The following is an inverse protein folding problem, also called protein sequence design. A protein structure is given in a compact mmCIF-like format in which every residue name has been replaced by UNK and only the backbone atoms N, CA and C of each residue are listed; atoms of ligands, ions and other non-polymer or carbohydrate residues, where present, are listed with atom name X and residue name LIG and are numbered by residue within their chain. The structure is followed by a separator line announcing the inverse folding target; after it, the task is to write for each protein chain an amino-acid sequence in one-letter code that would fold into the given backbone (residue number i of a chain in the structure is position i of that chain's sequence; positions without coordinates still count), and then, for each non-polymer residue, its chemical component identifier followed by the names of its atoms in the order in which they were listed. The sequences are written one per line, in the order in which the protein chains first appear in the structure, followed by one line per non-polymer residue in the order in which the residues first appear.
data_IF_581916159904
#
_entry.id   IF_581916159904
#
_cell.length_a   1.000
_cell.length_b   1.000
_cell.length_c   1.000
_cell.angle_alpha   90.00
_cell.angle_beta   90.00
_cell.angle_gamma   90.00
#
_symmetry.space_group_name_H-M   'P 1'
#
loop_
_entity.id
_entity.type
_entity.pdbx_description
1 polymer ?
#
# COMPACT_ATOMS: atom_id res chain seq x y z
N UNK A 1 41.47 -20.01 48.14
CA UNK A 1 40.80 -21.59 47.50
C UNK A 1 39.52 -21.69 48.09
N UNK A 2 38.34 -21.24 46.89
CA UNK A 2 37.08 -22.37 47.01
C UNK A 2 36.18 -22.41 45.68
N UNK A 3 36.25 -22.79 44.47
CA UNK A 3 35.66 -22.47 43.32
C UNK A 3 34.10 -22.46 43.74
N UNK A 4 33.52 -21.56 43.20
CA UNK A 4 31.81 -21.46 43.06
C UNK A 4 31.70 -22.02 41.54
N UNK A 5 31.63 -22.75 41.11
CA UNK A 5 31.24 -23.73 39.67
C UNK A 5 29.30 -22.80 39.35
N UNK A 6 29.26 -22.01 38.76
CA UNK A 6 27.73 -21.68 38.39
C UNK A 6 27.23 -22.56 37.24
N UNK A 7 26.36 -23.51 37.61
CA UNK A 7 25.54 -24.27 36.75
C UNK A 7 24.48 -23.85 35.83
N UNK A 8 24.93 -23.44 34.73
CA UNK A 8 23.97 -22.95 33.33
C UNK A 8 22.61 -23.63 33.30
N UNK A 9 22.11 -23.96 34.18
CA UNK A 9 20.50 -24.55 34.07
C UNK A 9 19.67 -23.93 34.89
N UNK A 10 19.14 -22.95 34.97
CA UNK A 10 17.55 -22.16 35.38
C UNK A 10 17.69 -20.77 34.99
N UNK A 11 17.58 -20.08 33.84
CA UNK A 11 16.94 -19.13 33.15
C UNK A 11 15.52 -19.16 32.76
N UNK A 12 14.88 -19.56 33.22
CA UNK A 12 13.67 -19.52 32.72
C UNK A 12 12.42 -19.28 33.24
N UNK A 13 12.70 -17.97 33.99
CA UNK A 13 11.90 -17.73 34.71
C UNK A 13 10.54 -16.75 33.56
N UNK A 14 9.51 -16.77 34.14
CA UNK A 14 8.55 -16.28 32.69
C UNK A 14 8.30 -14.49 32.95
N UNK A 15 8.81 -13.88 32.14
CA UNK A 15 8.38 -12.02 32.42
C UNK A 15 6.89 -11.79 32.11
N UNK A 16 6.68 -12.80 32.35
CA UNK A 16 4.77 -12.70 32.10
C UNK A 16 3.93 -12.30 33.40
N UNK A 17 4.52 -12.41 34.50
CA UNK A 17 3.63 -12.22 35.55
C UNK A 17 3.86 -10.82 36.12
N UNK A 18 4.11 -9.35 35.77
CA UNK A 18 3.40 -7.92 35.73
C UNK A 18 3.41 -7.25 35.03
N UNK A 19 2.30 -7.66 34.52
CA UNK A 19 1.26 -6.09 34.13
C UNK A 19 -0.34 -6.05 34.68
N UNK A 20 -0.84 -5.30 35.12
CA UNK A 20 -2.48 -4.76 35.36
C UNK A 20 -3.25 -5.35 34.28
N UNK A 21 -4.57 -5.77 34.57
CA UNK A 21 -5.03 -6.53 33.68
C UNK A 21 -6.02 -6.04 32.61
N UNK A 22 -5.50 -6.17 31.63
CA UNK A 22 -5.81 -5.93 29.73
C UNK A 22 -7.30 -6.72 29.27
N UNK A 23 -7.93 -6.08 28.87
CA UNK A 23 -9.21 -6.89 28.40
C UNK A 23 -9.19 -8.44 28.03
N UNK A 24 -9.77 -8.87 28.50
CA UNK A 24 -9.93 -10.32 28.32
C UNK A 24 -9.66 -11.51 26.69
N UNK A 25 -10.43 -10.24 25.81
CA UNK A 25 -10.83 -10.58 23.79
C UNK A 25 -9.44 -10.36 23.62
N UNK A 26 -8.27 -9.39 23.83
CA UNK A 26 -7.37 -9.40 23.19
C UNK A 26 -6.63 -10.44 23.47
N UNK A 27 -6.88 -11.56 24.77
CA UNK A 27 -5.51 -12.07 25.11
C UNK A 27 -5.08 -13.30 24.27
N UNK A 28 -6.90 -13.45 23.85
CA UNK A 28 -6.85 -15.00 22.92
C UNK A 28 -6.27 -15.20 21.44
N UNK A 29 -6.37 -13.77 21.16
CA UNK A 29 -5.20 -13.22 19.61
C UNK A 29 -4.29 -13.07 19.44
N UNK A 30 -4.08 -12.48 20.95
CA UNK A 30 -2.68 -12.31 20.99
C UNK A 30 -1.39 -12.92 21.48
N UNK A 31 -2.52 -14.38 22.10
CA UNK A 31 -1.77 -15.29 23.03
C UNK A 31 -0.58 -16.22 21.77
N UNK A 32 -1.69 -16.16 20.55
CA UNK A 32 -0.89 -17.22 19.83
C UNK A 32 0.52 -16.84 18.42
N UNK A 33 1.04 -15.56 18.81
CA UNK A 33 1.96 -15.10 18.26
C UNK A 33 3.20 -15.47 19.23
N UNK A 34 3.51 -16.43 19.39
CA UNK A 34 4.92 -17.10 19.89
C UNK A 34 6.50 -16.27 19.12
N UNK A 35 7.97 -15.97 19.65
CA UNK A 35 8.56 -15.52 19.45
C UNK A 35 9.29 -15.56 17.66
N UNK A 36 8.93 -14.97 16.69
CA UNK A 36 9.47 -15.33 15.14
C UNK A 36 10.92 -16.00 15.34
N UNK A 37 11.23 -17.25 14.92
CA UNK A 37 12.74 -17.86 14.83
C UNK A 37 12.70 -18.02 13.34
N UNK A 38 13.78 -17.99 12.84
CA UNK A 38 14.23 -17.64 11.42
C UNK A 38 13.08 -17.87 10.14
N UNK A 39 11.90 -16.68 10.11
CA UNK A 39 11.44 -16.95 9.00
C UNK A 39 12.36 -16.58 8.22
N UNK A 40 13.05 -17.94 7.39
CA UNK A 40 12.97 -18.04 6.00
C UNK A 40 11.36 -17.90 5.22
N UNK A 41 11.38 -16.86 4.18
CA UNK A 41 10.32 -17.03 3.27
C UNK A 41 9.92 -18.58 3.28
N UNK A 42 8.55 -18.97 3.73
CA UNK A 42 7.58 -20.20 4.07
C UNK A 42 7.14 -19.61 2.66
N UNK A 43 8.43 -20.94 1.63
CA UNK A 43 7.52 -21.15 0.69
C UNK A 43 6.38 -22.48 0.73
N UNK A 44 5.71 -22.14 0.77
CA UNK A 44 4.11 -22.91 1.10
C UNK A 44 4.60 -23.96 0.03
N UNK A 45 5.02 -25.35 0.56
CA UNK A 45 5.63 -26.32 -0.24
C UNK A 45 4.60 -27.53 -1.35
N UNK A 46 3.55 -26.66 -0.93
CA UNK A 46 2.23 -27.27 -2.20
C UNK A 46 2.02 -26.67 -3.20
N UNK A 47 2.42 -25.64 -3.32
CA UNK A 47 2.46 -24.84 -4.33
C UNK A 47 3.32 -23.22 -4.25
N UNK A 48 4.71 -23.13 -5.02
CA UNK A 48 5.71 -22.56 -5.34
C UNK A 48 4.88 -21.08 -5.25
N UNK A 49 4.52 -20.06 -4.02
CA UNK A 49 3.62 -18.99 -3.83
C UNK A 49 4.77 -18.43 -2.60
N UNK A 50 4.60 -16.75 -2.82
CA UNK A 50 5.05 -16.01 -1.56
C UNK A 50 3.98 -15.65 -0.79
N UNK A 51 4.56 -15.58 0.92
CA UNK A 51 3.05 -14.98 1.85
C UNK A 51 2.09 -14.49 1.10
N UNK A 52 1.81 -13.84 0.44
CA UNK A 52 0.47 -12.88 -0.02
C UNK A 52 -0.17 -14.07 -1.54
N UNK A 53 0.02 -15.19 -1.81
CA UNK A 53 -0.23 -16.27 -2.65
C UNK A 53 0.39 -16.40 -4.23
N UNK A 54 0.96 -14.99 -4.36
CA UNK A 54 1.76 -14.44 -5.83
C UNK A 54 2.82 -16.16 -6.30
N UNK A 55 2.09 -16.73 -7.68
CA UNK A 55 3.38 -17.47 -7.83
C UNK A 55 4.93 -17.30 -8.26
N UNK A 56 5.91 -17.75 -7.24
CA UNK A 56 7.08 -17.13 -7.02
C UNK A 56 7.89 -16.93 -8.64
N UNK A 57 8.07 -15.58 -8.90
CA UNK A 57 9.18 -14.62 -9.99
C UNK A 57 10.10 -14.02 -8.90
N UNK A 58 10.98 -15.22 -9.42
CA UNK A 58 12.54 -14.99 -8.69
C UNK A 58 12.40 -14.05 -7.88
N UNK A 59 12.35 -14.67 -6.54
CA UNK A 59 11.89 -13.36 -5.12
C UNK A 59 13.63 -13.41 -5.03
N UNK A 60 14.22 -11.98 -4.74
CA UNK A 60 15.10 -11.70 -3.92
C UNK A 60 14.83 -11.99 -2.51
N UNK A 61 15.58 -12.69 -1.81
CA UNK A 61 15.25 -13.20 -0.09
C UNK A 61 15.30 -11.74 0.86
N UNK A 62 14.38 -11.04 0.82
CA UNK A 62 14.55 -9.87 2.06
C UNK A 62 15.10 -10.55 3.34
N UNK A 63 16.47 -10.82 3.44
CA UNK A 63 17.27 -10.72 4.78
C UNK A 63 16.96 -9.81 5.56
N UNK A 64 15.59 -9.61 6.10
CA UNK A 64 15.65 -9.20 7.39
C UNK A 64 16.09 -9.76 8.71
N UNK A 65 17.20 -9.50 9.11
CA UNK A 65 17.45 -10.00 10.30
C UNK A 65 16.31 -10.25 11.41
N UNK A 66 16.18 -11.39 12.24
CA UNK A 66 15.16 -11.00 13.12
C UNK A 66 15.12 -10.64 14.34
N UNK A 67 15.96 -10.34 14.47
CA UNK A 67 16.61 -9.11 15.30
C UNK A 67 15.70 -7.50 15.13
N UNK A 68 15.67 -7.39 14.00
CA UNK A 68 15.51 -6.29 13.25
C UNK A 68 13.89 -6.38 13.43
N UNK A 69 13.07 -7.38 12.58
CA UNK A 69 11.76 -7.55 12.22
C UNK A 69 11.48 -7.41 13.99
N UNK A 70 11.86 -8.28 14.89
CA UNK A 70 11.36 -8.50 16.70
C UNK A 70 11.35 -7.29 16.81
N UNK A 71 12.69 -6.31 16.51
CA UNK A 71 12.62 -4.90 16.92
C UNK A 71 11.38 -3.77 16.63
N UNK A 72 11.03 -4.35 15.43
CA UNK A 72 9.81 -3.45 14.45
C UNK A 72 8.66 -3.43 15.17
N UNK A 73 8.11 -5.18 15.24
CA UNK A 73 7.10 -5.77 15.93
C UNK A 73 6.71 -4.97 17.19
N UNK A 74 7.92 -5.03 18.22
CA UNK A 74 8.08 -4.52 19.44
C UNK A 74 7.40 -3.39 19.29
N UNK A 75 8.05 -2.09 18.74
CA UNK A 75 7.87 -0.72 17.84
C UNK A 75 6.25 -0.64 18.18
N UNK A 76 5.63 -1.30 17.28
CA UNK A 76 4.42 -1.49 16.29
C UNK A 76 3.47 -1.63 17.54
N UNK A 77 3.91 -2.82 18.32
CA UNK A 77 2.83 -3.49 19.08
C UNK A 77 2.70 -1.61 20.65
N UNK A 78 3.75 -0.93 20.61
CA UNK A 78 3.54 0.00 21.41
C UNK A 78 2.52 1.67 20.92
N UNK A 79 3.30 1.43 19.34
CA UNK A 79 1.94 2.49 18.15
C UNK A 79 0.63 2.18 18.27
N UNK A 80 0.46 0.71 18.53
CA UNK A 80 -0.85 0.13 18.48
C UNK A 80 -1.84 0.45 19.70
N UNK A 81 -1.04 0.05 20.23
CA UNK A 81 -1.72 0.30 22.30
C UNK A 81 -1.94 2.32 22.51
N UNK A 82 -1.16 3.04 21.40
CA UNK A 82 -1.47 4.01 21.66
C UNK A 82 -2.57 4.96 20.85
N UNK A 83 -2.75 3.91 19.70
CA UNK A 83 -3.77 4.11 18.92
C UNK A 83 -5.22 3.75 19.91
N UNK A 84 -4.97 2.63 20.58
CA UNK A 84 -6.25 2.28 20.92
C UNK A 84 -6.77 2.81 22.40
N UNK A 85 -5.74 3.89 22.60
CA UNK A 85 -6.14 4.40 24.02
C UNK A 85 -6.28 5.91 23.05
N UNK A 86 -6.45 6.30 22.08
CA UNK A 86 -6.75 7.27 21.16
C UNK A 86 -5.53 8.64 21.75
N UNK A 87 -4.52 8.09 22.23
CA UNK A 87 -3.26 8.79 22.27
C UNK A 87 -2.52 9.40 21.15
N UNK A 88 -2.40 10.18 20.83
CA UNK A 88 -2.05 11.07 19.80
C UNK A 88 -0.17 10.62 19.94
N UNK A 89 0.49 9.61 18.89
CA UNK A 89 2.10 9.09 19.31
C UNK A 89 2.80 10.44 18.25
N UNK A 90 4.16 10.78 19.01
CA UNK A 90 4.61 11.47 18.40
C UNK A 90 4.97 11.59 16.91
N UNK A 91 4.42 13.08 16.52
CA UNK A 91 4.66 12.56 14.78
C UNK A 91 6.03 12.65 14.02
N UNK A 92 6.96 12.32 14.38
CA UNK A 92 8.16 11.71 13.71
C UNK A 92 8.43 11.04 14.14
N UNK A 93 8.19 10.03 15.06
CA UNK A 93 8.29 8.74 15.58
C UNK A 93 7.56 7.69 14.76
N UNK A 94 6.30 8.46 14.55
CA UNK A 94 5.03 7.43 13.53
C UNK A 94 5.77 7.50 12.41
N UNK A 95 6.32 8.68 11.85
CA UNK A 95 6.48 8.57 10.46
C UNK A 95 8.22 8.14 10.48
N UNK A 96 8.81 8.01 11.15
CA UNK A 96 9.99 7.29 10.76
C UNK A 96 9.39 5.70 11.41
N UNK A 97 8.76 5.31 11.44
CA UNK A 97 8.54 4.25 11.96
C UNK A 97 7.89 3.89 10.82
N UNK A 98 6.65 4.21 10.06
CA UNK A 98 5.79 3.64 8.90
C UNK A 98 6.72 3.90 7.75
N UNK A 99 8.33 4.71 7.61
CA UNK A 99 8.85 4.99 6.70
C UNK A 99 9.90 3.20 6.45
N UNK A 100 10.11 2.89 7.80
CA UNK A 100 10.79 1.73 7.80
C UNK A 100 9.59 0.54 7.55
N UNK A 101 8.72 0.57 7.70
CA UNK A 101 7.08 -0.10 7.51
C UNK A 101 6.27 -0.57 8.59
N UNK A 102 5.46 -1.05 8.49
CA UNK A 102 4.52 -1.92 8.91
C UNK A 102 4.81 -3.09 8.62
N UNK A 103 4.89 -4.46 9.66
CA UNK A 103 4.80 -5.48 9.86
C UNK A 103 3.72 -5.63 9.48
N UNK A 104 2.83 -6.87 8.93
CA UNK A 104 1.77 -7.17 8.07
C UNK A 104 0.83 -7.70 8.82
N UNK A 105 1.01 -7.88 10.09
CA UNK A 105 -0.12 -8.50 11.32
C UNK A 105 -0.52 -7.04 12.11
N UNK A 106 -0.07 -6.14 11.70
CA UNK A 106 -0.45 -4.84 12.29
C UNK A 106 -1.35 -4.29 11.39
N UNK A 107 -1.07 -4.22 9.87
CA UNK A 107 -2.10 -3.05 8.70
C UNK A 107 -2.94 -3.10 9.05
N UNK A 108 -3.48 -4.05 9.66
CA UNK A 108 -5.21 -4.40 9.70
C UNK A 108 -5.68 -3.36 10.61
N UNK A 109 -4.99 -3.33 11.75
CA UNK A 109 -4.98 -2.19 12.69
C UNK A 109 -4.44 -1.05 12.53
N UNK A 110 -3.03 -0.53 11.92
CA UNK A 110 -2.39 0.71 11.27
C UNK A 110 -3.26 1.61 10.53
N UNK A 111 -3.72 0.76 8.92
CA UNK A 111 -4.10 1.51 8.25
C UNK A 111 -5.20 2.40 8.22
N UNK A 112 -6.53 1.76 9.18
CA UNK A 112 -7.74 2.76 9.05
C UNK A 112 -7.26 3.80 9.60
N UNK A 113 -6.38 3.86 11.13
CA UNK A 113 -6.27 4.94 11.63
C UNK A 113 -5.06 5.92 10.92
N UNK A 114 -4.06 5.40 10.31
CA UNK A 114 -3.61 5.88 9.35
C UNK A 114 -4.44 6.88 8.03
N UNK A 115 -5.03 6.17 7.53
CA UNK A 115 -6.24 6.78 6.47
C UNK A 115 -7.12 7.74 7.06
N UNK A 116 -7.34 7.96 8.30
CA UNK A 116 -7.68 8.83 9.63
C UNK A 116 -9.08 8.36 9.66
N UNK A 117 -9.97 7.12 9.11
CA UNK A 117 -10.82 6.70 9.86
C UNK A 117 -11.08 7.40 11.60
N UNK A 118 -12.46 7.79 11.71
CA UNK A 118 -12.28 8.52 12.42
C UNK A 118 -12.51 7.40 13.87
N UNK A 119 -11.65 7.61 14.94
CA UNK A 119 -11.01 6.70 16.14
C UNK A 119 -12.46 6.41 16.72
N UNK A 120 -13.64 7.30 16.86
CA UNK A 120 -15.01 7.02 17.34
C UNK A 120 -15.97 5.70 16.84
N UNK A 121 -15.01 5.59 15.29
CA UNK A 121 -15.47 4.48 14.88
C UNK A 121 -14.37 3.30 14.73
N UNK A 122 -13.56 3.28 15.40
CA UNK A 122 -12.46 2.49 15.51
C UNK A 122 -12.48 1.64 17.26
N UNK A 123 -13.07 2.41 17.99
CA UNK A 123 -12.72 2.28 19.45
C UNK A 123 -14.03 1.98 20.57
N UNK A 124 -15.27 1.58 19.79
CA UNK A 124 -16.69 1.26 19.66
C UNK A 124 -16.93 -0.57 19.80
N UNK A 125 -17.20 -0.94 20.80
CA UNK A 125 -18.93 -1.64 20.68
C UNK A 125 -19.77 -0.65 19.66
N UNK A 126 -19.67 0.05 19.03
CA UNK A 126 -20.18 0.67 18.29
C UNK A 126 -19.56 -0.06 16.45
N UNK A 127 -18.20 -0.76 16.39
CA UNK A 127 -18.47 -1.62 15.30
C UNK A 127 -19.00 -2.72 15.15
N UNK A 128 -20.21 -3.05 16.90
CA UNK A 128 -21.19 -3.69 16.88
C UNK A 128 -22.74 -3.02 16.14
N UNK A 129 -22.39 -1.71 15.48
CA UNK A 129 -23.37 -1.45 14.32
C UNK A 129 -22.54 -0.83 13.05
N UNK A 130 -22.10 -2.43 13.11
CA UNK A 130 -21.77 -3.07 11.39
C UNK A 130 -22.98 -2.68 10.26
N UNK A 131 -24.03 -1.85 10.70
CA UNK A 131 -25.02 -1.76 9.79
C UNK A 131 -24.50 -1.34 8.44
N UNK A 132 -23.41 -0.28 8.50
CA UNK A 132 -23.78 0.50 7.17
C UNK A 132 -23.26 -0.46 6.20
N UNK A 133 -21.99 -1.07 6.36
CA UNK A 133 -20.91 -1.87 5.14
C UNK A 133 -22.09 -3.23 4.82
N UNK A 134 -22.30 -3.63 6.00
CA UNK A 134 -23.46 -5.13 5.58
C UNK A 134 -24.61 -4.74 4.59
N UNK A 135 -25.28 -3.17 5.11
CA UNK A 135 -26.65 -2.12 4.85
C UNK A 135 -26.15 -2.05 3.04
N UNK A 136 -24.94 -1.55 3.02
CA UNK A 136 -24.58 -1.41 1.24
C UNK A 136 -24.26 -2.70 0.89
N UNK A 137 -23.90 -4.10 1.79
CA UNK A 137 -23.75 -5.48 0.87
C UNK A 137 -25.06 -5.84 0.60
N UNK A 138 -26.43 -5.20 1.56
CA UNK A 138 -27.53 -5.87 1.16
C UNK A 138 -28.64 -4.85 0.10
N UNK A 139 -28.11 -3.93 -0.15
CA UNK A 139 -28.62 -2.86 -1.17
C UNK A 139 -28.64 -3.78 -2.24
N UNK A 140 -30.23 -3.38 -2.79
CA UNK A 140 -30.66 -3.73 -4.64
C UNK A 140 -30.21 -2.47 -6.04
N UNK A 141 -29.72 -1.36 -4.90
CA UNK A 141 -28.83 -0.86 -5.95
C UNK A 141 -27.78 -0.55 -6.35
N UNK A 142 -27.37 -2.04 -7.02
CA UNK A 142 -26.10 -2.73 -7.46
C UNK A 142 -26.25 -3.32 -9.18
N UNK A 143 -25.55 -2.27 -9.90
CA UNK A 143 -25.86 -2.00 -11.06
C UNK A 143 -24.55 -2.45 -11.99
N UNK A 144 -23.29 -2.81 -10.92
CA UNK A 144 -22.01 -3.07 -11.29
C UNK A 144 -21.39 -4.64 -11.04
N UNK A 145 -22.25 -5.34 -10.94
CA UNK A 145 -21.98 -7.02 -10.48
C UNK A 145 -21.08 -7.32 -11.57
N UNK A 146 -21.87 -7.84 -12.85
CA UNK A 146 -21.22 -8.20 -14.13
C UNK A 146 -19.82 -7.31 -14.47
N UNK A 147 -19.77 -6.19 -14.33
CA UNK A 147 -18.15 -5.65 -14.67
C UNK A 147 -17.70 -5.69 -13.51
N UNK A 148 -17.50 -5.76 -12.10
CA UNK A 148 -16.98 -6.34 -11.03
C UNK A 148 -16.34 -7.39 -11.22
N UNK A 149 -17.00 -8.52 -11.45
CA UNK A 149 -16.87 -10.27 -11.84
C UNK A 149 -15.67 -9.99 -12.76
N UNK A 150 -15.84 -9.77 -14.08
CA UNK A 150 -14.76 -9.89 -15.08
C UNK A 150 -13.50 -9.40 -14.57
N UNK A 151 -13.80 -8.00 -13.86
CA UNK A 151 -12.47 -7.38 -13.36
C UNK A 151 -11.31 -8.16 -12.26
N UNK A 152 -12.48 -9.06 -11.43
CA UNK A 152 -11.94 -9.74 -10.67
C UNK A 152 -10.92 -11.01 -11.02
N UNK A 153 -11.48 -11.48 -11.91
CA UNK A 153 -10.77 -12.55 -13.05
C UNK A 153 -9.61 -12.00 -13.09
N UNK A 154 -9.24 -10.98 -13.80
CA UNK A 154 -8.45 -10.13 -14.55
C UNK A 154 -7.31 -9.34 -13.31
N UNK A 155 -7.71 -9.29 -12.05
CA UNK A 155 -6.74 -8.94 -10.89
C UNK A 155 -6.17 -9.88 -10.24
N UNK A 156 -4.80 -9.61 -10.03
CA UNK A 156 -3.41 -10.19 -9.72
C UNK A 156 -3.48 -11.74 -10.36
N UNK A 157 -3.63 -11.81 -11.73
CA UNK A 157 -3.89 -13.61 -11.95
C UNK A 157 -2.75 -14.84 -11.87
N UNK A 158 -1.44 -14.55 -11.31
CA UNK A 158 -0.84 -15.23 -10.62
C UNK A 158 -0.38 -15.11 -9.23
N UNK A 159 -2.06 -14.86 -8.33
CA UNK A 159 -2.26 -14.92 -7.49
C UNK A 159 -3.22 -15.48 -7.10
N UNK A 160 -3.01 -16.92 -6.20
CA UNK A 160 -3.80 -18.09 -5.61
C UNK A 160 -5.17 -17.59 -4.92
N UNK A 161 -5.03 -16.69 -4.33
CA UNK A 161 -6.21 -16.29 -3.48
C UNK A 161 -6.74 -15.26 -4.17
N UNK A 162 -7.52 -14.89 -5.48
CA UNK A 162 -7.73 -14.44 -6.45
C UNK A 162 -8.18 -15.49 -7.97
N UNK A 163 -8.12 -16.96 -7.48
CA UNK A 163 -8.95 -17.48 -8.37
C UNK A 163 -10.11 -17.35 -8.36
N UNK A 164 -10.77 -17.85 -9.10
CA UNK A 164 -12.17 -17.63 -9.34
C UNK A 164 -13.23 -18.71 -7.94
N UNK A 165 -13.99 -17.80 -7.24
CA UNK A 165 -15.00 -18.23 -6.41
C UNK A 165 -13.83 -18.66 -4.92
N UNK A 166 -12.57 -17.93 -4.65
CA UNK A 166 -12.14 -18.01 -4.14
C UNK A 166 -12.82 -16.72 -2.60
N UNK A 167 -12.52 -17.64 -1.45
CA UNK A 167 -13.08 -16.24 -0.38
C UNK A 167 -12.34 -14.89 -0.30
N UNK A 168 -11.34 -14.94 -0.80
CA UNK A 168 -10.70 -13.64 -1.34
C UNK A 168 -11.23 -13.09 -2.53
N UNK A 169 -11.79 -13.80 -3.66
CA UNK A 169 -12.36 -13.62 -4.80
C UNK A 169 -13.52 -12.77 -4.69
N UNK A 170 -14.41 -13.21 -3.60
CA UNK A 170 -15.70 -12.91 -2.92
C UNK A 170 -15.63 -11.95 -1.89
N UNK A 171 -14.63 -11.45 -1.02
CA UNK A 171 -14.18 -10.77 -0.62
C UNK A 171 -14.00 -9.18 -1.49
N UNK A 172 -13.07 -9.52 -2.72
CA UNK A 172 -12.91 -8.09 -3.14
C UNK A 172 -14.27 -7.99 -4.08
N UNK A 173 -15.48 -9.12 -4.36
CA UNK A 173 -16.50 -8.54 -4.83
C UNK A 173 -17.92 -7.34 -4.15
N UNK A 174 -17.64 -8.42 -2.77
CA UNK A 174 -18.25 -7.67 -1.68
C UNK A 174 -17.79 -6.51 -1.46
N UNK A 175 -16.20 -5.95 -1.10
CA UNK A 175 -15.98 -4.45 -0.67
C UNK A 175 -16.39 -3.54 -2.12
N UNK A 176 -16.03 -3.64 -3.40
CA UNK A 176 -16.27 -2.92 -4.42
C UNK A 176 -18.31 -3.22 -4.22
N UNK A 177 -18.55 -3.56 -4.49
CA UNK A 177 -20.24 -3.70 -4.05
C UNK A 177 -20.83 -2.54 -3.16
N UNK A 178 -20.39 -2.89 -1.81
CA UNK A 178 -20.15 -1.84 -1.14
C UNK A 178 -19.76 -0.44 -1.23
N UNK A 179 -18.40 -0.48 -1.75
CA UNK A 179 -18.14 1.06 -2.11
C UNK A 179 -18.89 1.21 -3.03
N UNK A 180 -19.39 0.92 -4.38
CA UNK A 180 -19.94 1.36 -5.58
C UNK A 180 -21.40 2.08 -5.26
N UNK A 181 -21.87 1.11 -3.99
CA UNK A 181 -23.10 1.75 -3.17
C UNK A 181 -22.73 3.21 -2.45
N UNK A 182 -22.16 2.84 -1.53
CA UNK A 182 -21.73 4.07 -0.47
C UNK A 182 -21.04 5.88 -1.61
N UNK A 183 -20.87 5.44 -3.26
CA UNK A 183 -20.16 6.67 -3.38
C UNK A 183 -20.92 6.28 -4.69
N UNK A 184 -22.29 6.20 -4.94
CA UNK A 184 -23.43 6.14 -6.29
C UNK A 184 -23.02 6.70 -7.41
N UNK A 185 -22.53 8.40 -6.89
CA UNK A 185 -22.41 8.92 -7.91
C UNK A 185 -20.85 8.69 -9.04
N UNK A 186 -19.84 8.21 -8.05
CA UNK A 186 -18.74 7.41 -8.42
C UNK A 186 -19.01 5.88 -9.52
N UNK A 187 -19.81 5.11 -8.85
CA UNK A 187 -20.07 4.08 -9.51
C UNK A 187 -18.75 3.20 -9.09
N UNK A 188 -18.62 1.88 -9.92
CA UNK A 188 -17.27 1.25 -10.09
C UNK A 188 -16.81 2.03 -11.39
N UNK A 189 -15.35 1.61 -10.94
CA UNK A 189 -14.86 2.48 -12.08
C UNK A 189 -13.42 0.88 -12.35
N UNK A 190 -13.55 0.74 -13.44
CA UNK A 190 -11.72 -0.40 -13.77
C UNK A 190 -10.47 0.58 -13.03
N UNK A 191 -9.50 -0.37 -12.55
CA UNK A 191 -8.50 -0.14 -11.62
C UNK A 191 -8.36 0.09 -10.27
N UNK A 192 -9.79 -0.24 -9.53
CA UNK A 192 -10.58 0.31 -8.08
C UNK A 192 -10.44 -1.18 -7.40
N UNK A 193 -10.16 -2.03 -8.67
CA UNK A 193 -10.06 -3.71 -8.29
C UNK A 193 -9.10 -4.33 -7.92
N UNK A 194 -7.72 -3.79 -8.21
CA UNK A 194 -6.42 -3.68 -7.77
C UNK A 194 -5.92 -3.37 -6.38
N UNK A 195 -6.31 -1.77 -6.51
CA UNK A 195 -6.70 -1.27 -5.28
C UNK A 195 -7.38 -1.84 -4.24
N UNK A 196 -8.21 -2.51 -3.96
CA UNK A 196 -9.12 -3.20 -3.38
C UNK A 196 -8.67 -4.75 -2.98
N UNK A 197 -8.04 -5.56 -4.02
CA UNK A 197 -7.76 -6.62 -3.74
C UNK A 197 -5.88 -6.50 -2.96
N UNK A 198 -5.43 -5.30 -2.70
CA UNK A 198 -4.17 -5.39 -1.90
C UNK A 198 -4.52 -4.91 -1.00
N UNK A 199 -5.66 -4.46 -0.66
CA UNK A 199 -5.94 -4.12 1.21
C UNK A 199 -6.73 -5.37 1.47
N UNK A 200 -7.63 -6.13 1.03
CA UNK A 200 -7.95 -7.62 1.85
C UNK A 200 -7.01 -8.03 1.55
N UNK A 201 -6.10 -8.37 1.36
CA UNK A 201 -4.95 -9.65 1.44
C UNK A 201 -4.21 -9.34 2.78
N UNK A 202 -4.62 -8.29 3.05
CA UNK A 202 -3.81 -7.78 4.50
C UNK A 202 -5.18 -7.06 5.98
N UNK A 203 -6.17 -7.13 5.48
CA UNK A 203 -6.84 -6.30 6.27
C UNK A 203 -8.11 -7.30 6.27
N UNK A 204 -9.21 -6.97 7.05
CA UNK A 204 -10.47 -7.66 6.91
C UNK A 204 -11.33 -6.41 5.97
N UNK A 205 -12.89 -7.01 5.11
CA UNK A 205 -13.59 -6.52 4.21
C UNK A 205 -13.89 -5.24 5.24
N UNK A 206 -14.08 -4.88 6.11
CA UNK A 206 -14.67 -3.75 6.32
C UNK A 206 -13.36 -2.48 6.70
N UNK A 207 -12.43 -2.94 7.26
CA UNK A 207 -11.59 -2.27 7.19
C UNK A 207 -11.13 -1.59 5.82
N UNK A 208 -10.80 -2.88 4.78
CA UNK A 208 -10.63 -2.68 3.22
C UNK A 208 -11.93 -1.40 2.82
N UNK A 209 -13.11 -2.07 2.60
CA UNK A 209 -14.27 -0.69 2.31
C UNK A 209 -14.15 0.72 3.06
N UNK A 210 -13.84 0.66 4.47
CA UNK A 210 -13.44 1.85 5.30
C UNK A 210 -11.92 2.84 4.75
N UNK A 211 -11.02 1.89 4.79
CA UNK A 211 -9.91 2.71 4.19
C UNK A 211 -10.26 3.37 2.33
N UNK A 212 -10.55 2.86 2.01
CA UNK A 212 -10.77 3.11 0.51
C UNK A 212 -12.12 4.08 0.68
N UNK A 213 -13.37 4.31 1.35
CA UNK A 213 -14.34 5.38 1.06
C UNK A 213 -13.62 6.27 1.45
N UNK A 214 -12.44 6.38 2.78
CA UNK A 214 -11.51 7.32 3.19
C UNK A 214 -10.79 8.04 1.78
N UNK A 215 -10.01 7.21 0.93
CA UNK A 215 -9.25 7.73 -0.42
C UNK A 215 -10.03 8.07 -1.18
N UNK A 216 -11.50 7.99 -1.33
CA UNK A 216 -12.24 8.45 -2.22
C UNK A 216 -12.32 9.60 -1.98
N UNK A 217 -13.03 9.61 -0.22
CA UNK A 217 -13.92 11.05 -0.28
C UNK A 217 -12.57 12.44 0.73
N UNK A 218 -11.60 11.89 1.24
CA UNK A 218 -10.82 12.57 1.72
C UNK A 218 -9.05 12.65 0.70
N UNK A 219 -8.73 11.68 -0.09
CA UNK A 219 -7.68 11.89 -1.54
C UNK A 219 -7.68 12.33 -2.25
N UNK A 220 -9.59 12.67 -2.36
CA UNK A 220 -9.95 13.07 -4.02
C UNK A 220 -9.96 12.14 -5.31
N UNK A 221 -9.69 10.51 -4.71
CA UNK A 221 -9.54 9.68 -5.52
C UNK A 221 -10.83 9.54 -6.58
N UNK A 222 -11.70 9.78 -5.71
CA UNK A 222 -13.40 9.61 -6.38
C UNK A 222 -13.52 10.37 -7.83
N UNK A 223 -13.23 11.33 -7.24
CA UNK A 223 -12.81 12.88 -9.30
C UNK A 223 -12.15 11.57 -9.99
N UNK A 224 -10.99 11.40 -9.82
CA UNK A 224 -9.87 10.27 -11.01
C UNK A 224 -10.65 9.01 -11.32
N UNK A 225 -11.25 8.80 -10.48
CA UNK A 225 -12.41 8.07 -10.85
C UNK A 225 -13.59 7.83 -12.10
N UNK A 226 -14.07 8.80 -11.47
CA UNK A 226 -15.60 9.43 -12.11
C UNK A 226 -14.63 10.20 -13.73
N UNK A 227 -13.79 11.19 -13.24
CA UNK A 227 -13.01 11.95 -14.42
C UNK A 227 -11.71 11.30 -14.89
N UNK A 228 -11.29 10.74 -15.36
CA UNK A 228 -9.80 10.62 -15.76
C UNK A 228 -8.65 11.58 -16.21
N UNK A 229 -9.50 12.55 -16.76
CA UNK A 229 -9.32 13.96 -17.36
C UNK A 229 -8.84 14.23 -15.95
N UNK A 230 -8.94 14.62 -14.53
CA UNK A 230 -8.41 14.76 -13.75
C UNK A 230 -7.30 14.47 -13.29
N UNK A 231 -6.58 13.51 -14.13
CA UNK A 231 -5.37 12.77 -13.92
C UNK A 231 -4.51 14.05 -14.50
N UNK A 232 -4.63 14.49 -15.76
CA UNK A 232 -3.89 15.84 -16.45
C UNK A 232 -3.17 17.00 -15.18
N UNK A 233 -3.91 17.04 -14.23
CA UNK A 233 -3.17 17.85 -12.99
C UNK A 233 -1.58 16.94 -12.62
N UNK A 234 -2.06 15.33 -12.43
CA UNK A 234 -1.10 14.64 -11.68
C UNK A 234 0.42 14.47 -12.99
N UNK A 235 -0.43 14.31 -14.30
CA UNK A 235 0.79 14.14 -15.54
C UNK A 235 1.20 15.73 -15.27
N UNK A 236 0.67 16.82 -15.57
CA UNK A 236 1.71 18.20 -15.21
C UNK A 236 2.94 18.28 -14.61
N UNK A 237 2.31 17.52 -13.20
CA UNK A 237 2.90 17.87 -12.34
C UNK A 237 4.30 16.79 -12.51
N UNK A 238 4.32 15.61 -12.72
CA UNK A 238 4.97 14.97 -12.67
C UNK A 238 5.73 15.09 -14.31
N UNK A 239 5.00 15.66 -15.32
CA UNK A 239 6.17 16.19 -16.10
C UNK A 239 7.19 17.17 -15.87
N UNK A 240 6.54 18.19 -14.64
CA UNK A 240 7.31 19.55 -14.23
C UNK A 240 8.45 18.78 -13.44
N UNK A 241 8.29 17.62 -12.88
CA UNK A 241 9.36 17.10 -12.13
C UNK A 241 10.43 16.19 -12.63
N UNK A 242 9.46 15.36 -13.78
CA UNK A 242 10.89 14.93 -14.87
C UNK A 242 11.30 15.55 -15.29
N UNK A 243 11.15 16.65 -15.75
CA UNK A 243 12.20 17.83 -16.43
C UNK A 243 13.06 18.22 -15.46
N UNK A 244 12.93 18.49 -13.85
CA UNK A 244 13.60 18.55 -12.91
C UNK A 244 14.75 17.80 -13.05
N UNK A 245 14.35 16.66 -12.47
CA UNK A 245 15.28 15.70 -11.65
C UNK A 245 16.08 14.54 -13.09
N UNK A 246 15.30 14.44 -14.10
CA UNK A 246 15.50 13.89 -15.03
C UNK A 246 15.49 14.29 -16.55
N UNK A 247 16.63 15.62 -17.23
CA UNK A 247 15.73 16.35 -18.20
C UNK A 247 16.55 16.03 -19.18
N UNK A 248 17.21 14.53 -19.02
CA UNK A 248 17.78 13.37 -19.98
C UNK A 248 16.53 12.69 -20.65
N UNK A 249 15.88 11.85 -19.65
CA UNK A 249 14.91 11.12 -19.71
C UNK A 249 13.15 12.31 -19.99
N UNK A 250 13.38 13.54 -19.75
CA UNK A 250 12.49 14.63 -20.35
C UNK A 250 12.39 14.39 -21.87
N UNK A 251 13.61 14.49 -22.28
CA UNK A 251 14.01 14.87 -23.56
C UNK A 251 13.49 13.54 -24.36
N UNK A 252 14.00 12.32 -24.01
CA UNK A 252 13.83 11.30 -24.84
C UNK A 252 12.24 10.96 -24.99
N UNK A 253 11.44 11.34 -23.73
CA UNK A 253 10.17 11.16 -23.50
C UNK A 253 9.88 12.19 -24.89
N UNK A 254 9.70 13.18 -24.79
CA UNK A 254 9.48 14.14 -25.87
C UNK A 254 9.86 14.02 -26.93
N UNK A 255 11.24 13.24 -27.42
CA UNK A 255 12.06 12.74 -28.90
C UNK A 255 11.08 11.64 -29.60
N UNK A 256 10.75 10.80 -28.37
CA UNK A 256 9.54 9.45 -28.87
C UNK A 256 8.16 9.82 -28.77
N UNK A 257 7.90 11.27 -28.56
CA UNK A 257 6.22 11.26 -28.23
C UNK A 257 5.78 10.40 -27.43
N UNK A 258 6.58 10.28 -26.30
CA UNK A 258 5.73 9.08 -25.23
C UNK A 258 5.38 10.16 -24.44
N UNK A 259 4.07 10.61 -24.47
CA UNK A 259 3.04 11.23 -23.40
C UNK A 259 3.26 10.36 -21.87
N UNK A 260 3.16 11.05 -20.57
CA UNK A 260 2.75 10.33 -19.56
C UNK A 260 1.48 9.44 -18.86
N UNK A 261 0.47 10.03 -20.16
CA UNK A 261 -0.45 9.23 -19.96
C UNK A 261 -0.81 8.04 -20.44
N UNK A 262 0.32 7.50 -21.33
CA UNK A 262 0.13 5.99 -22.30
C UNK A 262 1.09 4.86 -21.45
N UNK A 263 1.69 5.73 -19.39
CA UNK A 263 2.23 4.33 -18.87
C UNK A 263 1.61 4.69 -17.70
N UNK A 264 1.34 6.25 -17.23
CA UNK A 264 1.04 6.92 -15.37
C UNK A 264 0.02 6.79 -15.03
N UNK A 265 -1.03 6.56 -16.21
CA UNK A 265 -2.44 6.17 -15.74
C UNK A 265 -2.62 5.35 -14.80
N UNK A 266 -2.18 4.56 -15.09
CA UNK A 266 -2.23 3.22 -13.80
C UNK A 266 -2.03 3.91 -12.73
N UNK A 267 -0.54 4.12 -12.76
CA UNK A 267 0.15 4.52 -11.23
C UNK A 267 -0.27 5.34 -10.36
N UNK A 268 -1.45 6.23 -11.16
CA UNK A 268 -2.32 7.43 -10.32
C UNK A 268 -3.05 6.83 -9.86
N UNK A 269 -3.90 6.14 -10.73
CA UNK A 269 -5.73 5.94 -10.99
C UNK A 269 -5.66 4.33 -9.79
N UNK A 270 -4.23 3.48 -9.44
CA UNK A 270 -4.43 2.24 -8.71
C UNK A 270 -3.80 2.51 -7.52
N UNK A 271 -2.82 3.64 -7.38
CA UNK A 271 -2.26 4.47 -6.49
C UNK A 271 -1.15 3.28 -6.65
N UNK A 272 -0.31 2.86 -7.67
CA UNK A 272 0.60 2.21 -7.44
C UNK A 272 0.15 0.25 -7.68
N UNK A 273 -0.75 0.15 -6.81
CA UNK A 273 -1.08 -1.44 -7.10
C UNK A 273 -1.21 -1.95 -8.07
N UNK A 274 -1.50 -2.06 -8.77
CA UNK A 274 -1.19 -2.59 -10.32
C UNK A 274 0.21 -2.50 -10.96
N UNK A 275 1.00 -1.76 -10.20
CA UNK A 275 2.57 -1.46 -10.86
C UNK A 275 3.64 -1.75 -10.21
N UNK A 276 3.55 -1.66 -8.88
CA UNK A 276 4.52 -2.77 -7.89
C UNK A 276 3.97 -4.06 -7.18
N UNK A 277 5.32 -4.66 -7.47
CA UNK A 277 5.29 -5.83 -6.33
C UNK A 277 4.77 -5.88 -5.21
N UNK A 278 3.80 -6.64 -4.68
CA UNK A 278 3.15 -6.38 -3.82
C UNK A 278 3.22 -5.72 -3.05
N UNK A 279 4.62 -6.26 -2.22
CA UNK A 279 5.42 -5.98 -1.25
C UNK A 279 5.86 -4.46 -1.36
N UNK A 280 6.36 -4.38 -2.21
CA UNK A 280 6.73 -2.57 -2.22
C UNK A 280 5.38 -1.70 -2.70
N UNK A 281 4.48 -2.08 -2.76
CA UNK A 281 3.40 -1.15 -3.00
C UNK A 281 2.93 -1.23 -1.36
N UNK A 282 2.34 -2.36 -0.42
CA UNK A 282 2.63 -2.10 0.72
C UNK A 282 3.21 -0.74 1.14
N UNK A 283 4.79 -0.90 1.26
CA UNK A 283 5.65 0.07 1.71
C UNK A 283 5.40 1.21 0.93
N UNK A 284 4.95 1.55 -0.21
CA UNK A 284 4.65 2.74 -0.58
C UNK A 284 3.35 3.25 0.06
N UNK A 285 2.08 2.73 0.25
CA UNK A 285 0.82 2.67 0.37
C UNK A 285 0.85 3.38 1.84
N UNK A 286 1.84 2.65 2.76
CA UNK A 286 1.30 3.09 4.16
C UNK A 286 1.95 4.41 4.52
N UNK A 287 3.44 4.99 3.73
CA UNK A 287 3.90 6.04 3.40
C UNK A 287 2.68 7.31 2.72
N UNK A 288 1.88 7.17 1.97
CA UNK A 288 1.40 7.66 1.36
C UNK A 288 0.09 7.72 2.27
N UNK A 289 -0.77 6.89 3.09
CA UNK A 289 -1.51 6.73 4.08
C UNK A 289 -1.24 8.20 5.06
N UNK A 290 -0.13 7.94 5.66
CA UNK A 290 0.52 9.42 6.27
C UNK A 290 1.03 10.27 5.68
N UNK A 291 1.64 10.36 4.94
CA UNK A 291 2.82 11.68 4.21
C UNK A 291 1.49 12.35 3.23
N UNK A 292 0.53 11.89 2.72
CA UNK A 292 0.20 12.17 1.71
C UNK A 292 0.26 11.77 -0.19
N UNK A 293 -0.11 12.66 -1.04
CA UNK A 293 0.12 12.50 -2.63
C UNK A 293 1.42 12.71 -2.91
N UNK A 294 2.13 13.78 -2.28
CA UNK A 294 3.86 13.71 -2.18
C UNK A 294 4.40 12.34 -2.34
N UNK A 295 4.18 11.67 -1.75
CA UNK A 295 4.39 10.15 -1.44
C UNK A 295 4.91 9.25 -3.12
N UNK A 296 3.01 9.46 -3.77
CA UNK A 296 3.24 9.27 -4.95
C UNK A 296 4.09 9.77 -6.03
N UNK A 297 4.05 10.97 -5.97
CA UNK A 297 5.30 11.98 -7.01
C UNK A 297 6.49 11.29 -6.56
N UNK A 298 7.21 11.26 -5.60
CA UNK A 298 8.13 10.28 -5.22
C UNK A 298 8.39 9.19 -5.75
N UNK A 299 7.59 7.98 -5.30
CA UNK A 299 7.12 6.88 -6.11
C UNK A 299 7.49 6.87 -7.61
N UNK A 300 6.67 7.59 -8.39
CA UNK A 300 6.96 7.84 -9.66
C UNK A 300 8.00 8.05 -10.15
N UNK A 301 9.16 9.45 -9.90
CA UNK A 301 10.41 9.95 -9.76
C UNK A 301 11.12 8.22 -9.70
N UNK A 302 10.97 7.75 -8.34
CA UNK A 302 11.50 6.51 -8.20
C UNK A 302 11.73 5.35 -9.30
N UNK A 303 10.58 4.98 -9.97
CA UNK A 303 10.11 4.36 -11.17
C UNK A 303 10.75 4.99 -11.98
N UNK A 304 10.80 6.07 -12.09
CA UNK A 304 11.78 6.16 -13.55
C UNK A 304 13.34 6.54 -13.53
N UNK A 305 13.73 6.59 -12.02
CA UNK A 305 15.19 6.49 -11.23
C UNK A 305 15.66 4.90 -12.19
N UNK A 306 15.03 4.03 -12.01
CA UNK A 306 15.33 2.78 -11.79
C UNK A 306 15.21 2.38 -13.57
N UNK A 307 13.99 3.08 -14.12
CA UNK A 307 14.35 2.79 -15.62
C UNK A 307 15.19 3.28 -16.63
N UNK A 308 15.51 4.73 -16.19
CA UNK A 308 16.02 5.67 -16.82
C UNK A 308 17.62 4.96 -17.91
N UNK A 309 18.58 4.02 -16.83
CA UNK A 309 19.40 3.75 -17.51
C UNK A 309 19.02 2.97 -19.39
N UNK A 310 18.33 1.90 -19.05
CA UNK A 310 17.71 1.61 -19.95
C UNK A 310 16.59 1.86 -21.26
N UNK A 311 16.07 2.70 -20.52
CA UNK A 311 15.45 4.22 -21.52
C UNK A 311 16.21 4.90 -22.02
N UNK A 312 17.70 5.07 -21.67
CA UNK A 312 18.53 6.19 -22.40
C UNK A 312 19.18 5.15 -23.33
N UNK A 313 19.61 4.00 -23.32
CA UNK A 313 19.88 2.60 -24.05
C UNK A 313 19.05 2.60 -25.57
N UNK A 314 17.55 2.21 -24.89
CA UNK A 314 16.32 2.40 -26.37
C UNK A 314 16.06 3.08 -26.86
N UNK A 315 17.10 4.41 -27.33
CA UNK A 315 16.88 5.71 -27.94
C UNK A 315 16.12 5.64 -29.21
N UNK A 316 14.92 6.80 -29.45
CA UNK A 316 14.10 6.57 -30.70
C UNK A 316 13.52 5.47 -31.15
N UNK A 317 12.70 4.23 -30.29
CA UNK A 317 11.57 3.97 -30.43
C UNK A 317 10.78 3.83 -29.60
N UNK A 318 9.05 4.57 -29.91
CA UNK A 318 8.31 4.53 -29.18
C UNK A 318 7.54 3.09 -28.54
N UNK A 319 7.44 2.21 -28.96
CA UNK A 319 6.66 0.55 -29.01
C UNK A 319 7.65 0.23 -27.96
N UNK A 320 9.17 0.02 -27.75
CA UNK A 320 9.83 -0.62 -27.09
C UNK A 320 10.19 0.36 -25.64
N UNK A 321 10.53 1.56 -25.66
CA UNK A 321 10.75 2.63 -24.65
C UNK A 321 9.42 2.51 -23.87
N UNK A 322 8.03 2.44 -24.41
CA UNK A 322 6.77 2.44 -23.88
C UNK A 322 6.59 0.75 -22.79
N UNK A 323 7.08 -0.48 -23.65
CA UNK A 323 6.74 -1.22 -23.04
C UNK A 323 7.67 -1.27 -21.66
N UNK A 324 8.73 -0.90 -22.09
CA UNK A 324 9.89 -0.80 -20.93
C UNK A 324 9.08 -0.03 -19.72
N UNK A 325 8.62 0.84 -19.74
CA UNK A 325 8.20 2.24 -19.17
C UNK A 325 7.25 1.34 -18.14
N UNK A 326 6.25 0.55 -18.66
CA UNK A 326 5.24 -0.58 -18.44
C UNK A 326 5.71 -1.36 -17.64
N UNK A 327 6.44 -2.05 -18.18
CA UNK A 327 7.09 -3.48 -17.27
C UNK A 327 7.31 -3.33 -15.97
N UNK A 328 6.81 -4.46 -15.26
CA UNK A 328 7.40 -4.09 -13.62
C UNK A 328 8.45 -5.23 -12.99
N UNK A 329 9.03 -5.99 -14.33
CA UNK A 329 9.87 -7.06 -14.25
C UNK A 329 11.12 -6.24 -13.56
N UNK A 330 12.01 -5.13 -13.32
CA UNK A 330 12.93 -4.60 -12.76
C UNK A 330 12.59 -4.50 -11.68
N UNK A 331 11.39 -4.45 -10.85
CA UNK A 331 11.09 -4.18 -9.43
C UNK A 331 10.86 -5.53 -8.74
N UNK A 332 11.14 -6.45 -9.50
CA UNK A 332 10.80 -7.62 -8.47
C UNK A 332 12.23 -8.15 -8.11
N UNK A 333 13.47 -7.31 -8.39
CA UNK A 333 14.58 -7.30 -8.15
C UNK A 333 15.74 -5.74 -7.43
N UNK A 334 14.71 -5.44 -7.02
CA UNK A 334 14.83 -4.18 -6.07
C UNK A 334 14.31 -4.17 -5.00
N UNK A 335 15.46 -4.22 -3.74
CA UNK A 335 15.24 -4.23 -2.20
C UNK A 335 13.83 -3.36 -2.12
N UNK A 336 13.17 -3.70 -1.46
CA UNK A 336 12.15 -2.15 -0.97
C UNK A 336 13.03 -1.35 0.01
N UNK A 337 13.86 -1.56 0.78
CA UNK A 337 14.38 0.03 1.75
C UNK A 337 15.35 0.51 0.70
N UNK A 338 15.61 0.03 -0.59
CA UNK A 338 16.82 0.33 -1.23
C UNK A 338 15.71 1.36 -2.62
N UNK A 339 14.54 0.66 -2.82
CA UNK A 339 13.68 1.85 -3.45
C UNK A 339 13.37 2.93 -2.58
N UNK A 340 12.96 2.53 -1.21
CA UNK A 340 12.06 4.05 -0.10
C UNK A 340 12.68 5.07 0.01
N UNK A 341 14.68 4.18 -0.02
CA UNK A 341 15.72 5.17 0.39
C UNK A 341 15.56 5.80 -1.21
N UNK A 342 15.84 5.65 -2.23
CA UNK A 342 15.97 6.24 -3.40
C UNK A 342 14.56 7.30 -3.50
N UNK A 343 13.05 7.40 -3.19
CA UNK A 343 12.31 7.73 -2.91
C UNK A 343 12.18 9.00 -2.33
N UNK A 344 13.38 9.04 -0.66
CA UNK A 344 13.09 10.23 -0.03
C UNK A 344 14.74 10.86 0.01
N UNK A 345 15.84 10.33 -0.53
CA UNK A 345 17.08 10.72 -0.59
C UNK A 345 17.25 11.12 -1.83
N UNK A 346 17.00 10.75 -3.10
CA UNK A 346 16.96 11.12 -4.18
C UNK A 346 16.23 12.74 -4.54
N UNK A 347 14.60 12.67 -4.06
CA UNK A 347 14.05 13.78 -4.03
C UNK A 347 13.05 14.43 -3.12
N UNK A 348 14.14 15.69 -3.39
CA UNK A 348 13.60 16.57 -1.93
C UNK A 348 12.60 17.65 -2.54
N UNK A 349 11.42 17.54 -2.56
CA UNK A 349 10.43 18.70 -2.99
C UNK A 349 9.76 19.05 -1.49
N UNK A 350 9.21 20.62 -1.27
CA UNK A 350 8.38 20.67 -0.80
C UNK A 350 7.04 20.89 -1.08
N UNK A 351 5.81 20.65 0.07
CA UNK A 351 4.53 20.65 -0.22
C UNK A 351 4.15 21.44 -1.14
N UNK A 352 4.74 23.34 -0.85
CA UNK A 352 4.58 24.48 -1.35
C UNK A 352 4.84 24.23 -3.18
N UNK A 353 5.79 23.19 -3.45
CA UNK A 353 6.26 23.22 -4.66
C UNK A 353 5.07 22.70 -5.50
N UNK A 354 4.56 21.32 -5.10
CA UNK A 354 3.33 21.18 -5.09
C UNK A 354 2.14 22.22 -5.77
N UNK A 355 2.12 23.00 -4.87
CA UNK A 355 1.08 23.80 -4.49
C UNK A 355 1.11 24.94 -5.62
N UNK A 356 2.17 25.26 -5.89
CA UNK A 356 2.74 26.27 -6.63
C UNK A 356 2.84 25.37 -8.16
N UNK A 357 2.94 24.32 -8.38
CA UNK A 357 2.34 23.44 -9.71
C UNK A 357 0.65 23.10 -10.22
N UNK A 358 0.09 22.89 -9.27
CA UNK A 358 -0.88 23.04 -9.18
C UNK A 358 -1.91 24.23 -9.72
N UNK A 359 -1.36 25.37 -8.60
CA UNK A 359 -2.03 26.96 -9.50
C UNK A 359 -1.48 27.21 -10.57
N UNK A 360 -0.37 26.82 -11.18
CA UNK A 360 0.33 27.10 -12.41
C UNK A 360 -0.88 26.03 -13.67
N UNK A 361 -0.98 24.84 -12.99
CA UNK A 361 -1.68 24.06 -13.91
C UNK A 361 -3.10 24.35 -14.10
N UNK A 362 -3.97 25.22 -12.83
CA UNK A 362 -4.96 25.78 -12.72
C UNK A 362 -5.11 27.09 -13.91
N UNK A 363 -3.58 27.84 -13.92
CA UNK A 363 -3.84 28.91 -14.53
C UNK A 363 -3.81 28.80 -16.09
N UNK A 364 -2.86 27.53 -16.46
CA UNK A 364 -3.00 27.49 -17.86
C UNK A 364 -4.36 26.28 -18.47
N UNK A 365 -4.80 25.94 -17.82
CA UNK A 365 -6.47 25.13 -18.32
C UNK A 365 -7.82 26.32 -18.31
N UNK A 366 -7.48 27.52 -17.53
CA UNK A 366 -7.92 28.80 -17.95
C UNK A 366 -8.02 29.97 -18.99
N UNK A 367 -6.74 29.51 -20.13
CA UNK A 367 -7.00 30.20 -20.80
C UNK A 367 -7.01 29.27 -21.97
#
# INVERSE_FOLDING_TARGET
MKKNTINPSKQNECIFDLLPEASPTLQTEFKKQQPIKQETSIINTQDQTDKYGFKSQKELKQKNDPKTLNARIQKWRITIDLFDKQEKPDKKLLKNRTRKGIPDGFRNLAWPYLAGVPQAKIDSIIYLKCGKYEEFLKSQEFNFEHQIRLDVLRTFPDNVNFQDQTVLSESLVNVLKALSVAISDMGYCQGLNFLTAALIMVTNDENAFWILFRLMTKYNQAEKYKNPSSLLREFFILDCLINQYYPTTAKILKKNNIDLFYFATEWFITLFASTLPIDLFYRVFEIFLLEGEKTLFRCALAIIHFKEQKLIQLQNNFEISLRHLKSLDDFFTIDNDQFINVMFNKFKFSRQLIQQLEEKYKKQKKK
#
